data_IF_315757725874
#
_entry.id   IF_315757725874
#
_cell.length_a   1.000
_cell.length_b   1.000
_cell.length_c   1.000
_cell.angle_alpha   90.00
_cell.angle_beta   90.00
_cell.angle_gamma   90.00
#
_symmetry.space_group_name_H-M   'P 1'
#
loop_
_entity.id
_entity.type
_entity.pdbx_description
1 polymer ?
#
# COMPACT_ATOMS: atom_id res chain seq x y z
N UNK A 1 3.87 3.44 7.62
CA UNK A 1 3.43 5.07 7.99
C UNK A 1 2.53 4.81 6.65
N UNK A 2 1.24 5.28 7.77
CA UNK A 2 0.20 5.37 6.51
C UNK A 2 0.47 7.01 6.50
N UNK A 3 0.34 7.31 5.01
CA UNK A 3 -0.13 8.96 4.69
C UNK A 3 -0.63 9.03 3.88
N UNK A 4 -0.92 10.08 3.44
CA UNK A 4 -2.09 10.60 2.03
C UNK A 4 -1.43 11.26 0.75
N UNK A 5 -1.67 10.69 -0.14
CA UNK A 5 -1.17 10.42 -1.47
C UNK A 5 -1.45 12.47 -1.94
N UNK A 6 -3.01 12.82 -1.54
CA UNK A 6 -2.94 14.38 -1.94
C UNK A 6 -3.96 14.46 -0.42
N UNK A 7 -4.48 15.92 -0.37
CA UNK A 7 -5.16 16.52 0.26
C UNK A 7 -6.67 15.68 0.41
N UNK A 8 -6.92 15.58 1.59
CA UNK A 8 -8.37 14.31 1.88
C UNK A 8 -9.40 15.43 2.43
N UNK A 9 -10.35 15.61 2.19
CA UNK A 9 -11.28 16.84 3.13
C UNK A 9 -11.86 15.68 4.55
N UNK A 10 -11.84 16.58 5.36
CA UNK A 10 -11.98 16.78 7.09
C UNK A 10 -13.66 15.66 6.89
N UNK A 11 -13.87 15.50 6.37
CA UNK A 11 -15.36 14.06 6.63
C UNK A 11 -14.34 12.87 5.68
N UNK A 12 -13.78 12.84 4.63
CA UNK A 12 -13.22 11.48 4.54
C UNK A 12 -11.87 10.74 5.20
N UNK A 13 -11.28 12.27 6.20
CA UNK A 13 -10.13 12.12 7.00
C UNK A 13 -11.27 11.28 8.38
N UNK A 14 -12.25 11.61 8.64
CA UNK A 14 -12.87 10.99 10.40
C UNK A 14 -13.28 9.81 9.65
N UNK A 15 -14.26 9.49 8.38
CA UNK A 15 -14.36 8.13 8.00
C UNK A 15 -13.48 7.17 8.22
N UNK A 16 -12.73 7.59 7.63
CA UNK A 16 -10.93 6.52 7.27
C UNK A 16 -10.48 6.40 8.38
N UNK A 17 -10.36 7.01 9.89
CA UNK A 17 -9.82 7.20 10.82
C UNK A 17 -10.50 6.33 12.13
N UNK A 18 -12.23 6.23 11.94
CA UNK A 18 -13.16 5.77 12.26
C UNK A 18 -12.96 4.35 12.25
N UNK A 19 -13.36 4.10 10.71
CA UNK A 19 -12.92 2.47 10.44
C UNK A 19 -11.90 1.70 10.75
N UNK A 20 -10.47 3.02 10.53
CA UNK A 20 -9.01 2.56 10.67
C UNK A 20 -9.01 1.96 12.31
N UNK A 21 -9.33 2.51 13.12
CA UNK A 21 -9.40 2.73 14.69
C UNK A 21 -10.10 1.35 14.98
N UNK A 22 -11.50 1.70 15.04
CA UNK A 22 -12.35 0.01 15.00
C UNK A 22 -11.58 -1.52 14.67
N UNK A 23 -11.07 -1.60 13.63
CA UNK A 23 -10.74 -2.61 12.79
C UNK A 23 -9.01 -3.11 13.91
N UNK A 24 -8.76 -1.73 14.12
CA UNK A 24 -7.33 -2.18 15.29
C UNK A 24 -8.24 -2.58 16.37
N UNK A 25 -8.52 -1.96 16.67
CA UNK A 25 -9.54 -2.37 18.15
C UNK A 25 -9.82 -3.96 18.21
N UNK A 26 -10.62 -3.96 17.37
CA UNK A 26 -11.13 -5.42 16.72
C UNK A 26 -9.99 -6.58 16.75
N UNK A 27 -8.64 -6.05 17.02
CA UNK A 27 -7.26 -7.03 17.18
C UNK A 27 -7.10 -7.70 15.49
N UNK A 28 -7.18 -6.69 14.53
CA UNK A 28 -6.76 -6.51 12.81
C UNK A 28 -5.50 -6.52 12.75
N UNK A 29 -4.97 -6.57 11.93
CA UNK A 29 -3.68 -6.32 11.18
C UNK A 29 -3.47 -5.07 10.77
N UNK A 30 -2.59 -4.16 10.73
CA UNK A 30 -2.56 -2.72 10.35
C UNK A 30 -3.20 -2.52 8.86
N UNK A 31 -2.66 -3.79 7.93
CA UNK A 31 -3.16 -3.77 6.84
C UNK A 31 -4.49 -3.90 6.28
N UNK A 32 -5.15 -5.17 7.36
CA UNK A 32 -6.44 -4.94 7.23
C UNK A 32 -7.63 -3.60 7.80
N UNK A 33 -6.93 -2.89 8.91
CA UNK A 33 -7.34 -1.90 9.30
C UNK A 33 -6.94 -0.78 8.14
N UNK A 34 -6.36 -0.83 7.43
CA UNK A 34 -5.92 0.02 6.28
C UNK A 34 -7.27 0.40 5.28
N UNK A 35 -7.15 -1.35 4.25
CA UNK A 35 -8.27 -1.41 3.93
C UNK A 35 -9.77 -1.41 4.58
N UNK A 36 -10.05 -1.42 5.78
CA UNK A 36 -10.96 -1.04 6.48
C UNK A 36 -12.18 0.72 6.22
N UNK A 37 -10.39 1.17 6.63
CA UNK A 37 -10.57 2.69 6.34
C UNK A 37 -10.90 3.23 4.72
N UNK A 38 -10.36 2.99 4.22
CA UNK A 38 -10.58 2.89 2.78
C UNK A 38 -12.21 2.64 2.24
N UNK A 39 -12.40 1.40 3.12
CA UNK A 39 -13.83 0.77 2.68
C UNK A 39 -14.68 1.77 3.48
N UNK A 40 -14.80 2.18 4.73
CA UNK A 40 -15.78 3.04 5.28
C UNK A 40 -15.80 4.59 4.17
N UNK A 41 -14.40 5.47 3.97
CA UNK A 41 -14.64 6.36 3.11
C UNK A 41 -15.60 6.09 1.77
N UNK A 42 -15.51 4.65 1.14
CA UNK A 42 -16.20 4.83 -0.34
C UNK A 42 -17.84 4.40 0.22
N UNK A 43 -18.31 3.95 1.23
CA UNK A 43 -19.16 3.49 2.28
C UNK A 43 -20.01 4.71 2.26
N UNK A 44 -19.13 5.71 3.05
CA UNK A 44 -19.74 7.67 3.37
C UNK A 44 -20.20 8.33 2.22
N UNK A 45 -19.72 7.55 0.68
CA UNK A 45 -20.04 8.46 -0.43
C UNK A 45 -18.99 9.26 -1.06
N UNK A 46 -18.04 9.31 -0.26
CA UNK A 46 -16.94 10.30 -0.58
C UNK A 46 -15.78 9.29 -1.49
N UNK A 47 -15.41 10.55 -2.85
CA UNK A 47 -14.73 9.77 -3.83
C UNK A 47 -13.00 10.03 -3.82
N UNK A 48 -13.14 10.01 -2.16
CA UNK A 48 -11.47 10.05 -1.69
C UNK A 48 -10.68 9.04 -1.41
N UNK A 49 -12.00 7.63 -1.34
CA UNK A 49 -10.76 6.53 -0.72
C UNK A 49 -9.59 6.10 -1.03
N UNK A 50 -9.29 6.70 -2.20
CA UNK A 50 -8.08 6.19 -2.82
C UNK A 50 -6.74 7.17 -2.40
N UNK A 51 -7.25 7.95 -1.59
CA UNK A 51 -5.99 8.68 -1.31
C UNK A 51 -4.88 8.48 -0.09
N UNK A 52 -5.80 7.98 0.88
CA UNK A 52 -4.78 6.79 2.04
C UNK A 52 -3.64 5.85 1.28
N UNK A 53 -2.40 6.23 1.78
CA UNK A 53 -1.50 5.32 0.78
C UNK A 53 -0.53 4.46 2.41
N UNK A 54 -0.44 3.53 2.42
CA UNK A 54 0.06 2.34 3.16
C UNK A 54 1.59 2.45 3.21
N UNK A 55 2.59 3.31 3.53
CA UNK A 55 4.00 3.07 2.83
C UNK A 55 4.43 1.68 3.80
N UNK A 56 4.27 0.52 3.49
CA UNK A 56 5.53 -0.37 4.56
C UNK A 56 6.85 -0.04 4.03
N UNK A 57 7.82 -0.55 5.45
CA UNK A 57 9.18 -0.42 5.23
C UNK A 57 9.72 -1.80 4.14
N UNK A 58 10.55 -1.40 2.65
CA UNK A 58 10.41 -2.92 1.96
C UNK A 58 11.39 -3.63 2.97
N UNK A 59 10.99 -5.29 2.87
CA UNK A 59 11.46 -6.45 3.48
C UNK A 59 12.68 -6.45 2.77
N UNK A 60 13.80 -5.92 3.61
CA UNK A 60 15.40 -5.80 3.05
C UNK A 60 15.44 -7.40 2.68
N UNK A 61 15.28 -8.42 3.49
CA UNK A 61 15.18 -9.98 2.82
C UNK A 61 14.92 -10.44 1.34
N UNK A 62 13.68 -9.73 1.20
CA UNK A 62 12.85 -9.82 -0.24
C UNK A 62 13.59 -9.22 -1.06
N UNK A 63 14.06 -7.62 -0.70
CA UNK A 63 14.66 -6.68 -1.66
C UNK A 63 16.05 -7.78 -2.54
N UNK A 64 16.82 -8.09 -1.32
CA UNK A 64 18.46 -8.79 -1.57
C UNK A 64 17.76 -10.15 -2.15
N UNK A 65 17.10 -10.38 -1.75
CA UNK A 65 16.54 -11.73 -3.13
C UNK A 65 16.14 -11.04 -4.08
N UNK A 66 15.38 -10.46 -4.86
CA UNK A 66 15.06 -9.97 -6.30
C UNK A 66 16.23 -9.53 -6.63
N UNK A 67 16.85 -8.49 -6.45
CA UNK A 67 18.86 -8.12 -6.56
C UNK A 67 19.11 -9.33 -6.71
N UNK A 68 19.36 -10.39 -6.04
CA UNK A 68 20.98 -11.76 -6.04
C UNK A 68 20.20 -12.29 -7.56
N UNK A 69 19.22 -12.88 -7.80
CA UNK A 69 18.44 -13.35 -9.20
C UNK A 69 18.55 -12.40 -10.14
N UNK A 70 18.79 -11.47 -9.93
CA UNK A 70 18.74 -9.97 -11.62
C UNK A 70 20.56 -10.13 -11.62
N UNK A 71 21.40 -9.75 -10.73
CA UNK A 71 22.76 -9.90 -10.67
C UNK A 71 23.12 -11.10 -11.59
N UNK A 72 22.51 -12.17 -11.45
CA UNK A 72 22.99 -13.64 -11.66
C UNK A 72 22.44 -13.93 -13.02
N UNK A 73 22.13 -12.95 -13.74
CA UNK A 73 21.79 -12.94 -15.74
C UNK A 73 23.19 -12.82 -16.43
N UNK A 74 23.37 -13.79 -16.80
CA UNK A 74 24.68 -14.06 -18.07
C UNK A 74 24.63 -13.20 -18.97
N UNK A 75 25.78 -13.04 -19.68
CA UNK A 75 25.51 -11.40 -20.26
C UNK A 75 24.53 -12.04 -22.02
N UNK A 76 23.95 -11.16 -22.09
CA UNK A 76 23.23 -11.28 -23.51
C UNK A 76 23.80 -11.33 -24.67
N UNK A 77 23.41 -13.03 -24.71
CA UNK A 77 24.42 -13.31 -26.08
C UNK A 77 23.81 -12.89 -27.35
N UNK A 78 24.45 -11.82 -28.08
CA UNK A 78 24.35 -11.44 -29.65
C UNK A 78 23.67 -12.15 -30.30
N UNK A 79 22.10 -12.58 -30.40
CA UNK A 79 21.50 -12.97 -31.73
C UNK A 79 20.99 -11.45 -32.74
N UNK A 80 21.75 -11.51 -33.67
CA UNK A 80 22.08 -10.83 -34.85
C UNK A 80 22.27 -12.00 -36.18
N UNK A 81 21.90 -12.60 -36.45
CA UNK A 81 21.57 -13.62 -38.35
C UNK A 81 21.26 -12.98 -38.73
N UNK A 82 22.00 -12.39 -39.50
CA UNK A 82 21.92 -11.89 -40.92
C UNK A 82 22.85 -12.23 -41.77
#
# INVERSE_FOLDING_TARGET
MIGMSKAISDRAAIEFAVGFYDALGAGKSVEFAYKFGCAAIRLAGIPEQLTPILKKKPNIKETVAKVSWFNEQPPFKKVLKV
#
